data_IF_640468742602
#
_entry.id   IF_640468742602
#
_cell.length_a   1.000
_cell.length_b   1.000
_cell.length_c   1.000
_cell.angle_alpha   90.00
_cell.angle_beta   90.00
_cell.angle_gamma   90.00
#
_symmetry.space_group_name_H-M   'P 1'
#
loop_
_entity.id
_entity.type
_entity.pdbx_description
1 polymer ?
#
# COMPACT_ATOMS: atom_id res chain seq x y z
N UNK A 1 32.80 12.09 4.80
CA UNK A 1 31.23 11.88 5.56
C UNK A 1 31.30 13.59 5.71
N UNK A 2 30.61 14.27 5.04
CA UNK A 2 30.04 15.53 5.44
C UNK A 2 29.11 15.65 6.13
N UNK A 3 28.70 16.36 7.16
CA UNK A 3 27.96 16.42 8.22
C UNK A 3 26.66 17.16 7.74
N UNK A 4 27.06 18.55 7.14
CA UNK A 4 26.07 19.42 5.95
C UNK A 4 25.60 18.45 4.81
N UNK A 5 26.02 17.34 4.42
CA UNK A 5 25.23 16.88 3.84
C UNK A 5 24.09 15.25 4.30
N UNK A 6 24.16 14.94 5.56
CA UNK A 6 23.45 14.22 6.12
C UNK A 6 21.82 14.67 5.93
N UNK A 7 21.23 14.02 5.33
CA UNK A 7 19.56 14.05 5.02
C UNK A 7 18.60 12.92 6.17
N UNK A 8 17.69 12.96 6.76
CA UNK A 8 16.92 12.14 7.27
C UNK A 8 16.44 11.52 5.81
N UNK A 9 16.21 10.15 6.36
CA UNK A 9 15.55 8.76 5.07
C UNK A 9 14.86 9.34 4.87
N UNK A 10 14.06 9.17 3.54
CA UNK A 10 13.06 9.41 3.05
C UNK A 10 11.38 9.05 3.26
N UNK A 11 10.45 10.00 4.00
CA UNK A 11 9.66 9.31 4.70
C UNK A 11 9.81 9.89 6.77
N UNK A 12 10.93 10.13 7.20
CA UNK A 12 11.17 9.88 8.27
C UNK A 12 10.95 10.92 9.23
N UNK A 13 10.81 12.20 8.51
CA UNK A 13 10.26 13.50 8.78
C UNK A 13 8.65 13.11 8.73
N UNK A 14 8.11 13.57 10.03
CA UNK A 14 6.84 13.57 10.60
C UNK A 14 6.40 14.80 9.88
N UNK A 15 4.95 15.01 9.33
CA UNK A 15 4.81 16.74 8.59
C UNK A 15 4.55 17.17 10.17
N UNK A 16 4.09 18.72 9.83
CA UNK A 16 4.81 19.74 10.99
C UNK A 16 3.11 19.45 11.71
N UNK A 17 3.03 19.13 12.72
CA UNK A 17 2.44 19.09 13.74
C UNK A 17 1.03 20.40 13.25
N UNK A 18 -0.46 20.31 12.82
CA UNK A 18 -1.00 20.72 12.59
C UNK A 18 -1.98 21.33 13.75
N UNK A 19 -1.38 22.07 14.07
CA UNK A 19 -2.13 22.97 15.13
C UNK A 19 -3.44 23.73 14.32
N UNK A 20 -4.38 23.53 15.20
CA UNK A 20 -5.91 24.45 14.83
C UNK A 20 -5.81 25.09 15.65
N UNK A 21 -6.62 26.60 15.48
CA UNK A 21 -7.00 27.83 16.32
C UNK A 21 -5.88 28.56 16.50
N UNK A 22 -4.56 28.74 16.09
CA UNK A 22 -3.62 29.68 16.64
C UNK A 22 -3.16 30.47 15.88
N UNK A 23 -4.10 31.48 15.18
CA UNK A 23 -4.12 32.64 14.28
C UNK A 23 -4.26 32.61 13.21
N UNK A 24 -5.01 33.58 12.22
CA UNK A 24 -5.09 33.48 10.53
C UNK A 24 -4.10 33.06 10.05
N UNK A 25 -2.32 33.65 10.37
CA UNK A 25 -1.67 33.31 9.64
C UNK A 25 -1.33 31.36 9.36
N UNK A 26 -2.05 30.54 10.14
CA UNK A 26 -1.38 29.16 10.41
C UNK A 26 -2.61 28.66 9.12
N UNK A 27 -3.77 29.71 8.54
CA UNK A 27 -4.43 28.91 7.82
C UNK A 27 -5.91 28.69 8.29
N UNK A 28 -5.70 27.52 9.67
CA UNK A 28 -6.77 27.29 10.54
C UNK A 28 -7.11 28.20 11.83
N UNK A 29 -7.38 29.38 11.66
CA UNK A 29 -7.47 30.23 12.87
C UNK A 29 -8.92 30.05 13.24
N UNK A 30 -9.33 31.40 13.77
CA UNK A 30 -11.28 31.57 13.28
C UNK A 30 -11.87 30.28 14.17
N UNK A 31 -12.23 29.35 12.57
CA UNK A 31 -13.70 28.18 12.64
C UNK A 31 -12.55 27.20 12.89
N UNK A 32 -11.18 26.61 13.13
CA UNK A 32 -10.31 25.62 13.53
C UNK A 32 -10.27 24.51 12.45
N UNK A 33 -11.10 24.89 11.16
CA UNK A 33 -11.07 23.59 9.95
C UNK A 33 -12.56 23.40 10.56
N UNK A 34 -13.81 23.61 11.31
CA UNK A 34 -14.70 22.91 11.79
C UNK A 34 -15.84 23.68 10.64
N UNK A 35 -15.97 24.77 9.93
CA UNK A 35 -16.94 25.85 9.55
C UNK A 35 -17.57 26.47 10.37
N UNK A 36 -18.62 26.81 10.45
CA UNK A 36 -19.32 27.77 11.28
C UNK A 36 -20.47 27.18 11.97
N UNK A 37 -21.82 27.02 12.09
CA UNK A 37 -22.10 25.88 12.96
C UNK A 37 -22.82 24.93 12.13
N UNK A 38 -23.43 24.11 13.14
CA UNK A 38 -23.60 22.73 12.47
C UNK A 38 -23.41 21.56 13.35
N UNK A 39 -24.15 20.65 13.99
CA UNK A 39 -23.74 19.53 14.59
C UNK A 39 -22.35 18.98 15.01
N UNK A 40 -21.84 18.93 13.52
CA UNK A 40 -20.52 18.40 13.02
C UNK A 40 -19.63 19.44 13.83
N UNK A 41 -19.52 20.36 13.99
CA UNK A 41 -18.62 21.22 14.18
C UNK A 41 -18.57 21.71 15.88
N UNK A 42 -19.26 20.77 16.58
CA UNK A 42 -19.29 20.73 18.08
C UNK A 42 -18.02 19.16 18.78
N UNK A 43 -17.99 19.17 19.89
CA UNK A 43 -17.33 18.19 20.70
C UNK A 43 -18.06 16.88 20.26
N UNK A 44 -19.18 16.98 20.84
CA UNK A 44 -20.22 16.02 21.60
C UNK A 44 -20.93 15.35 19.76
N UNK A 45 -20.59 15.38 18.44
CA UNK A 45 -20.97 15.92 17.28
C UNK A 45 -21.21 13.82 17.23
N UNK A 46 -21.98 13.20 17.23
CA UNK A 46 -22.64 11.71 16.47
C UNK A 46 -21.71 11.38 15.38
N UNK A 47 -21.20 10.41 15.59
CA UNK A 47 -20.53 9.40 15.15
C UNK A 47 -21.10 8.99 13.55
N UNK A 48 -20.40 9.00 12.57
CA UNK A 48 -21.42 8.50 10.95
C UNK A 48 -22.38 7.34 11.26
N UNK A 49 -23.36 6.89 10.58
CA UNK A 49 -23.99 5.92 10.86
C UNK A 49 -25.26 6.30 12.06
N UNK A 50 -24.87 7.43 12.42
CA UNK A 50 -26.47 7.65 13.75
C UNK A 50 -27.39 8.00 12.99
N UNK A 51 -28.51 7.52 13.65
CA UNK A 51 -29.76 7.72 13.05
C UNK A 51 -31.10 8.03 14.06
N UNK A 52 -30.33 9.44 15.35
CA UNK A 52 -31.01 9.50 15.74
C UNK A 52 -32.05 8.55 17.48
N UNK A 53 -31.26 7.80 17.10
CA UNK A 53 -32.13 6.65 18.22
C UNK A 53 -32.44 5.59 17.61
N UNK A 54 -32.63 6.03 15.98
CA UNK A 54 -33.50 4.70 15.31
C UNK A 54 -32.03 3.56 15.10
N UNK A 55 -32.89 2.59 15.37
CA UNK A 55 -31.89 1.76 14.51
C UNK A 55 -31.11 1.26 13.15
N UNK A 56 -29.99 1.63 13.29
CA UNK A 56 -28.92 2.12 11.87
C UNK A 56 -29.85 1.27 11.02
N UNK A 57 -29.48 1.81 9.84
CA UNK A 57 -29.46 0.78 8.55
C UNK A 57 -29.17 -0.64 8.40
N UNK A 58 -27.74 -0.80 8.58
CA UNK A 58 -26.71 -1.35 8.62
C UNK A 58 -27.00 -2.63 9.79
N UNK A 59 -27.58 -1.97 10.80
CA UNK A 59 -28.10 -3.44 11.81
C UNK A 59 -29.73 -4.04 11.43
N UNK A 60 -30.41 -3.25 10.69
CA UNK A 60 -31.68 -3.82 9.96
C UNK A 60 -31.95 -4.93 9.12
N UNK A 61 -30.26 -4.48 8.24
CA UNK A 61 -30.23 -5.32 6.82
C UNK A 61 -29.72 -6.56 7.48
N UNK A 62 -30.37 -8.15 6.93
CA UNK A 62 -30.02 -9.11 7.34
C UNK A 62 -27.88 -9.27 7.07
N UNK A 63 -27.74 -10.11 8.17
CA UNK A 63 -26.16 -10.50 7.73
C UNK A 63 -25.92 -11.62 6.62
N UNK A 64 -25.42 -11.45 6.00
CA UNK A 64 -25.23 -11.72 4.93
C UNK A 64 -23.23 -12.40 4.66
N UNK A 65 -22.85 -13.46 4.37
CA UNK A 65 -21.98 -14.36 3.86
C UNK A 65 -20.57 -14.32 5.21
N UNK A 66 -20.14 -15.20 5.20
CA UNK A 66 -19.03 -15.68 6.14
C UNK A 66 -17.78 -15.53 5.62
N UNK A 67 -16.95 -15.46 6.48
CA UNK A 67 -15.44 -15.36 6.01
C UNK A 67 -14.73 -17.03 5.68
N UNK A 68 -14.24 -17.25 4.04
CA UNK A 68 -13.84 -18.50 3.97
C UNK A 68 -12.52 -18.52 4.65
N UNK A 69 -12.30 -20.02 5.74
CA UNK A 69 -10.76 -19.85 6.07
C UNK A 69 -9.91 -20.42 5.17
N UNK A 70 -10.61 -21.21 4.39
CA UNK A 70 -9.67 -21.91 3.33
C UNK A 70 -8.81 -20.47 1.69
N UNK A 71 -8.97 -19.60 2.06
CA UNK A 71 -9.08 -18.38 1.18
C UNK A 71 -7.59 -18.08 1.30
N UNK A 72 -7.09 -18.46 -0.13
CA UNK A 72 -5.42 -18.08 0.03
C UNK A 72 -5.09 -16.81 -0.77
N UNK A 73 -4.24 -16.17 0.25
CA UNK A 73 -3.94 -14.60 -0.35
C UNK A 73 -2.50 -14.62 -0.78
N UNK A 74 -2.78 -14.33 -2.26
CA UNK A 74 -1.55 -14.57 -3.18
C UNK A 74 -1.44 -12.70 -3.15
N UNK A 75 0.16 -12.45 -2.91
CA UNK A 75 0.65 -11.05 -3.25
C UNK A 75 1.05 -10.71 -4.45
N UNK A 76 0.42 -10.05 -5.12
CA UNK A 76 0.85 -9.56 -6.62
C UNK A 76 1.43 -8.55 -6.45
N UNK A 77 2.86 -9.08 -7.57
CA UNK A 77 4.04 -8.01 -7.83
C UNK A 77 3.90 -7.93 -9.29
N UNK A 78 4.15 -6.24 -9.94
CA UNK A 78 4.49 -6.12 -11.04
C UNK A 78 5.73 -5.91 -11.59
N UNK A 79 5.85 -6.46 -13.13
CA UNK A 79 7.50 -6.37 -13.33
C UNK A 79 8.44 -4.90 -12.82
N UNK A 80 7.92 -4.03 -13.41
CA UNK A 80 8.61 -2.52 -12.84
C UNK A 80 9.27 -3.13 -11.26
N UNK A 81 8.34 -3.12 -10.70
CA UNK A 81 9.00 -3.35 -8.72
C UNK A 81 10.46 -3.76 -8.88
N UNK A 82 10.42 -5.27 -10.25
CA UNK A 82 11.84 -5.75 -10.02
C UNK A 82 13.27 -5.36 -10.90
N UNK A 83 12.98 -3.95 -11.30
CA UNK A 83 14.25 -3.19 -11.91
C UNK A 83 15.05 -2.87 -11.10
N UNK A 84 14.63 -3.10 -9.36
CA UNK A 84 15.82 -2.83 -8.66
C UNK A 84 16.86 -3.74 -8.75
N UNK A 85 16.47 -4.71 -8.86
CA UNK A 85 17.39 -6.03 -9.02
C UNK A 85 18.63 -5.62 -9.63
N UNK A 86 19.55 -5.89 -9.62
CA UNK A 86 21.11 -6.11 -10.84
C UNK A 86 20.68 -7.18 -11.75
N UNK A 87 21.58 -6.80 -12.98
CA UNK A 87 21.03 -7.87 -14.15
C UNK A 87 21.66 -9.36 -13.53
N UNK A 88 20.94 -11.04 -14.05
CA UNK A 88 21.17 -11.86 -14.00
C UNK A 88 21.40 -12.16 -12.70
N UNK A 89 20.62 -11.24 -11.43
CA UNK A 89 20.36 -11.79 -10.14
C UNK A 89 18.94 -12.73 -10.23
N UNK A 90 19.37 -13.88 -9.10
CA UNK A 90 18.03 -14.56 -8.74
C UNK A 90 16.99 -13.71 -7.87
N UNK A 91 15.96 -13.99 -8.37
CA UNK A 91 14.51 -13.37 -7.27
C UNK A 91 14.48 -14.09 -6.87
N UNK A 92 14.40 -14.26 -5.89
CA UNK A 92 13.39 -15.52 -4.24
C UNK A 92 12.74 -14.68 -3.93
N UNK A 93 11.79 -15.02 -3.01
CA UNK A 93 10.94 -14.39 -2.57
C UNK A 93 11.81 -13.83 -1.23
N UNK A 94 12.57 -14.28 -0.72
CA UNK A 94 13.65 -13.70 0.05
C UNK A 94 13.90 -12.40 -0.07
N UNK A 95 14.34 -12.37 -1.24
CA UNK A 95 15.28 -11.29 -2.15
C UNK A 95 14.31 -10.17 -2.11
N UNK A 96 13.21 -10.62 -2.37
CA UNK A 96 11.60 -9.65 -2.36
C UNK A 96 11.71 -8.97 -1.01
N UNK A 97 11.06 -9.36 -0.12
CA UNK A 97 11.37 -9.49 1.16
C UNK A 97 12.48 -8.26 1.94
N UNK A 98 13.81 -8.83 1.37
CA UNK A 98 15.22 -7.78 2.07
C UNK A 98 15.02 -6.52 1.53
N UNK A 99 14.59 -7.35 -0.20
CA UNK A 99 14.62 -5.78 -1.17
C UNK A 99 13.25 -4.50 -0.51
N UNK A 100 12.50 -4.91 0.42
CA UNK A 100 11.49 -4.27 1.05
C UNK A 100 10.61 -4.18 -0.12
N UNK A 101 9.95 -5.18 -1.05
CA UNK A 101 8.98 -5.08 -1.98
C UNK A 101 8.01 -5.45 -1.66
N UNK A 102 8.13 -6.61 -0.92
CA UNK A 102 7.13 -7.67 -0.29
C UNK A 102 7.38 -7.39 1.50
N UNK A 103 6.37 -6.95 2.50
CA UNK A 103 6.46 -6.99 3.47
C UNK A 103 6.09 -8.34 4.12
N UNK A 104 5.15 -9.10 3.36
CA UNK A 104 4.65 -10.65 3.98
C UNK A 104 4.26 -10.97 2.69
N UNK A 105 4.77 -12.02 2.42
CA UNK A 105 4.60 -13.18 0.99
C UNK A 105 3.30 -13.93 1.24
N UNK A 106 2.66 -13.91 2.61
CA UNK A 106 1.00 -14.42 3.07
C UNK A 106 1.01 -15.51 2.15
N UNK A 107 0.50 -16.66 1.46
CA UNK A 107 0.56 -17.93 1.06
C UNK A 107 1.23 -18.16 -0.16
N UNK A 108 1.70 -16.97 -0.62
CA UNK A 108 2.58 -17.10 -2.06
C UNK A 108 2.95 -16.05 -2.98
N UNK A 109 3.76 -15.71 -3.74
CA UNK A 109 3.91 -14.47 -4.71
C UNK A 109 3.18 -14.92 -6.33
N UNK A 110 2.76 -13.72 -6.50
CA UNK A 110 2.40 -13.62 -8.03
C UNK A 110 3.26 -12.89 -8.81
N UNK A 111 3.71 -13.04 -10.11
CA UNK A 111 4.37 -11.98 -10.88
C UNK A 111 3.50 -11.16 -12.02
N UNK A 112 2.99 -10.32 -11.91
CA UNK A 112 2.39 -9.73 -12.82
C UNK A 112 3.36 -8.89 -14.03
N UNK A 113 2.30 -8.95 -15.26
CA UNK A 113 2.95 -7.88 -16.64
C UNK A 113 2.85 -6.58 -16.60
N UNK A 114 2.39 -6.03 -15.67
CA UNK A 114 2.60 -4.23 -15.79
C UNK A 114 3.91 -3.92 -15.25
N UNK A 115 3.93 -2.92 -16.03
CA UNK A 115 5.84 -2.32 -16.69
C UNK A 115 6.76 -2.96 -17.74
N UNK A 116 7.45 -2.36 -18.13
CA UNK A 116 8.33 -3.06 -18.54
C UNK A 116 9.69 -3.34 -17.57
N UNK A 117 10.15 -4.74 -18.18
CA UNK A 117 11.67 -4.91 -17.83
C UNK A 117 12.70 -4.59 -18.71
N UNK A 118 13.70 -4.66 -18.35
CA UNK A 118 14.90 -4.25 -19.43
C UNK A 118 16.27 -4.94 -18.69
N UNK A 119 15.97 -5.65 -17.59
CA UNK A 119 17.46 -6.64 -17.11
C UNK A 119 16.77 -7.79 -17.41
N UNK A 120 17.80 -9.03 -17.43
CA UNK A 120 17.96 -10.46 -17.15
C UNK A 120 17.80 -10.75 -16.03
N UNK A 121 16.79 -11.44 -15.41
CA UNK A 121 16.52 -11.60 -13.96
C UNK A 121 15.66 -13.33 -14.15
N UNK A 122 16.25 -13.88 -13.09
CA UNK A 122 16.05 -15.24 -13.08
C UNK A 122 14.54 -15.14 -11.88
N UNK A 123 13.89 -15.24 -12.06
CA UNK A 123 12.70 -15.32 -11.17
C UNK A 123 12.01 -16.17 -10.15
N UNK A 124 12.19 -16.38 -9.01
CA UNK A 124 11.31 -17.91 -8.35
C UNK A 124 9.85 -17.18 -7.81
N UNK A 125 8.71 -17.53 -8.33
CA UNK A 125 7.57 -17.31 -7.73
C UNK A 125 6.37 -18.34 -7.76
N UNK A 126 5.33 -18.39 -6.79
CA UNK A 126 4.33 -19.24 -6.80
C UNK A 126 3.68 -18.88 -7.66
N UNK A 127 3.30 -18.10 -8.59
CA UNK A 127 2.70 -17.96 -10.14
C UNK A 127 3.14 -16.96 -10.86
N UNK A 128 2.79 -16.81 -12.20
CA UNK A 128 2.92 -15.76 -13.38
C UNK A 128 2.22 -15.45 -13.86
N UNK A 129 1.59 -14.66 -14.56
CA UNK A 129 0.91 -14.50 -15.35
C UNK A 129 1.46 -14.59 -16.67
N UNK A 130 0.91 -14.70 -17.87
CA UNK A 130 1.12 -15.13 -18.97
C UNK A 130 2.10 -13.90 -19.48
N UNK A 131 1.47 -12.73 -19.24
CA UNK A 131 2.35 -11.37 -20.07
C UNK A 131 3.46 -11.17 -19.16
N UNK A 132 4.00 -11.86 -17.83
CA UNK A 132 4.83 -11.66 -17.25
C UNK A 132 6.24 -12.45 -17.71
N UNK A 133 5.69 -13.87 -18.03
CA UNK A 133 6.29 -14.72 -18.62
C UNK A 133 7.18 -14.11 -19.85
N UNK A 134 6.12 -14.11 -20.70
CA UNK A 134 6.71 -13.17 -22.00
C UNK A 134 7.42 -12.30 -21.95
N UNK A 135 7.24 -11.09 -21.16
CA UNK A 135 8.45 -10.16 -20.88
C UNK A 135 9.73 -10.38 -20.07
N UNK A 136 9.63 -11.27 -19.58
CA UNK A 136 10.79 -12.19 -18.59
C UNK A 136 11.70 -13.02 -19.41
N UNK A 137 11.14 -13.75 -20.13
CA UNK A 137 12.01 -14.58 -21.45
C UNK A 137 12.28 -13.94 -22.76
N UNK A 138 11.58 -12.67 -23.03
CA UNK A 138 11.71 -11.49 -24.12
C UNK A 138 13.48 -11.04 -23.86
N UNK A 139 13.90 -10.63 -22.59
CA UNK A 139 15.09 -9.95 -22.39
C UNK A 139 16.30 -11.21 -21.75
N UNK A 140 15.64 -12.52 -22.20
CA UNK A 140 16.54 -13.66 -21.59
C UNK A 140 16.81 -14.05 -20.27
N UNK A 141 15.50 -13.65 -19.46
CA UNK A 141 15.42 -14.30 -18.00
C UNK A 141 14.59 -15.27 -18.02
N UNK A 142 14.33 -16.06 -16.63
CA UNK A 142 13.46 -17.16 -16.63
C UNK A 142 12.67 -17.10 -15.75
N UNK A 143 11.58 -17.60 -15.81
CA UNK A 143 10.64 -17.59 -14.80
C UNK A 143 10.43 -18.81 -14.36
N UNK A 144 10.70 -19.12 -12.76
CA UNK A 144 10.44 -20.15 -12.42
C UNK A 144 9.52 -20.53 -11.28
N UNK A 145 8.75 -21.39 -11.33
CA UNK A 145 7.46 -21.75 -10.37
C UNK A 145 8.22 -22.49 -9.18
N UNK A 146 8.01 -22.36 -7.74
CA UNK A 146 8.23 -23.02 -6.58
C UNK A 146 6.97 -23.16 -6.15
#
# INVERSE_FOLDING_TARGET
MNLSNLRPAEGSKHSDNFRRGRGHGSGNGKTAGKGHKGQKARSGAPRPGFEGGQMPLYRRIPKRGFTNRNTKEIVAINLNALEVFENDAVVSVETLIEAGIVKNPRDGVKILGNGELTKKLTVQASAFSASAVAKIEANGGKAEVI
#
